data_IF_490586009443
#
_entry.id   IF_490586009443
#
_cell.length_a   1.000
_cell.length_b   1.000
_cell.length_c   1.000
_cell.angle_alpha   90.00
_cell.angle_beta   90.00
_cell.angle_gamma   90.00
#
_symmetry.space_group_name_H-M   'P 1'
#
loop_
_entity.id
_entity.type
_entity.pdbx_description
1 polymer ?
#
# COMPACT_ATOMS: atom_id res chain seq x y z
N UNK A 1 -13.39 13.18 -17.83
CA UNK A 1 -12.49 12.45 -17.35
C UNK A 1 -10.94 13.14 -17.45
N UNK A 2 -10.16 13.75 -16.59
CA UNK A 2 -8.99 14.41 -17.05
C UNK A 2 -7.73 12.92 -16.93
N UNK A 3 -7.34 12.98 -17.97
CA UNK A 3 -6.09 11.78 -17.99
C UNK A 3 -4.90 12.78 -16.56
N UNK A 4 -5.25 11.57 -15.57
CA UNK A 4 -4.22 11.86 -14.58
C UNK A 4 -2.73 11.73 -14.45
N UNK A 5 -1.59 13.11 -14.33
CA UNK A 5 -0.30 12.83 -14.90
C UNK A 5 0.30 12.31 -13.04
N UNK A 6 1.54 11.22 -13.25
CA UNK A 6 1.79 11.00 -12.18
C UNK A 6 3.41 11.78 -12.04
N UNK A 7 3.45 11.73 -10.51
CA UNK A 7 5.41 12.03 -10.35
C UNK A 7 5.84 10.71 -10.37
N UNK A 8 6.80 10.44 -10.99
CA UNK A 8 7.62 9.68 -10.91
C UNK A 8 8.56 9.12 -9.11
N UNK A 9 8.35 9.84 -8.32
CA UNK A 9 8.03 10.18 -6.69
C UNK A 9 7.40 9.51 -6.04
N UNK A 10 6.07 9.50 -6.97
CA UNK A 10 4.89 9.04 -6.42
C UNK A 10 4.70 7.74 -6.63
N UNK A 11 5.41 7.12 -7.05
CA UNK A 11 5.48 5.89 -7.76
C UNK A 11 6.39 5.04 -7.30
N UNK A 12 7.54 5.66 -6.01
CA UNK A 12 8.59 4.95 -5.61
C UNK A 12 7.78 3.43 -5.12
N UNK A 13 6.69 3.56 -4.02
CA UNK A 13 6.81 2.56 -3.21
C UNK A 13 5.93 1.73 -4.27
N UNK A 14 5.47 1.73 -5.99
CA UNK A 14 4.85 1.10 -6.66
C UNK A 14 5.59 0.33 -7.70
N UNK A 15 6.86 0.94 -7.51
CA UNK A 15 8.47 0.34 -8.58
C UNK A 15 8.65 -0.48 -7.90
N UNK A 16 9.29 -0.04 -6.14
CA UNK A 16 9.22 -1.33 -5.23
C UNK A 16 8.32 -2.89 -5.50
N UNK A 17 7.16 -2.39 -5.68
CA UNK A 17 6.57 -3.65 -5.42
C UNK A 17 6.55 -4.59 -6.60
N UNK A 18 6.57 -4.03 -7.94
CA UNK A 18 6.63 -3.93 -9.04
C UNK A 18 8.11 -5.45 -9.42
N UNK A 19 9.03 -4.77 -8.25
CA UNK A 19 10.33 -5.15 -8.70
C UNK A 19 11.53 -4.21 -10.01
N UNK A 20 10.63 -2.99 -10.38
CA UNK A 20 10.81 -2.34 -11.51
C UNK A 20 11.97 -1.51 -10.69
N UNK A 21 13.47 -1.20 -11.54
CA UNK A 21 14.87 -0.46 -11.27
C UNK A 21 14.34 0.59 -11.59
N UNK A 22 14.63 1.63 -10.36
CA UNK A 22 14.70 3.43 -10.68
C UNK A 22 15.51 3.60 -11.69
N UNK A 23 16.11 3.19 -12.49
CA UNK A 23 16.98 3.50 -13.72
C UNK A 23 15.73 3.48 -15.11
N UNK A 24 14.95 2.57 -15.00
CA UNK A 24 13.56 2.60 -15.95
C UNK A 24 12.69 3.58 -15.85
N UNK A 25 12.94 4.70 -16.92
CA UNK A 25 12.05 5.72 -16.68
C UNK A 25 10.45 5.15 -16.87
N UNK A 26 8.95 5.79 -16.09
CA UNK A 26 7.93 5.76 -15.82
C UNK A 26 7.42 6.37 -16.93
N UNK A 27 6.16 5.79 -17.21
CA UNK A 27 5.09 6.89 -18.04
C UNK A 27 4.24 7.79 -17.37
N UNK A 28 4.19 8.92 -17.46
CA UNK A 28 3.09 10.01 -16.76
C UNK A 28 2.41 9.44 -16.92
N UNK A 29 1.67 8.42 -17.29
CA UNK A 29 0.00 8.53 -17.71
C UNK A 29 -0.31 7.26 -18.04
N UNK A 30 -1.04 6.76 -17.40
CA UNK A 30 -1.24 5.17 -17.43
C UNK A 30 -2.85 5.45 -17.71
N UNK A 31 -3.32 4.38 -19.16
CA UNK A 31 -4.46 4.13 -19.79
C UNK A 31 -4.82 2.54 -19.10
N UNK A 32 -5.60 2.21 -18.54
CA UNK A 32 -6.11 0.85 -17.89
C UNK A 32 -6.76 0.26 -19.11
N UNK A 33 -6.01 -0.58 -19.36
CA UNK A 33 -7.13 -1.45 -20.26
C UNK A 33 -8.68 -2.23 -19.50
N UNK A 34 -9.66 -2.43 -20.19
CA UNK A 34 -11.49 -2.69 -19.51
C UNK A 34 -10.94 -4.05 -18.62
N UNK A 35 -10.26 -5.09 -19.39
CA UNK A 35 -9.71 -6.35 -18.20
C UNK A 35 -8.66 -5.91 -17.39
N UNK A 36 -7.67 -4.93 -17.31
CA UNK A 36 -7.19 -4.47 -15.72
C UNK A 36 -8.24 -3.57 -15.09
N UNK A 37 -9.37 -3.25 -15.31
CA UNK A 37 -10.38 -2.27 -14.64
C UNK A 37 -11.02 -3.39 -13.81
N UNK A 38 -11.15 -4.54 -14.64
CA UNK A 38 -12.18 -5.47 -13.99
C UNK A 38 -11.31 -6.39 -13.19
N UNK A 39 -10.06 -6.61 -13.35
CA UNK A 39 -8.96 -7.47 -12.79
C UNK A 39 -9.50 -6.93 -11.28
N UNK A 40 -8.97 -5.01 -11.49
CA UNK A 40 -8.97 -4.10 -10.17
C UNK A 40 -9.91 -4.56 -9.38
N UNK A 41 -11.17 -4.53 -9.88
CA UNK A 41 -12.78 -4.43 -9.24
C UNK A 41 -13.24 -5.88 -8.76
N UNK A 42 -12.60 -7.00 -9.20
CA UNK A 42 -12.71 -8.44 -8.76
C UNK A 42 -11.46 -8.85 -7.28
N UNK A 43 -10.67 -7.83 -7.62
CA UNK A 43 -9.85 -7.69 -6.58
C UNK A 43 -10.04 -7.23 -5.25
N UNK A 44 -10.54 -5.88 -5.25
CA UNK A 44 -11.42 -4.89 -4.42
C UNK A 44 -12.78 -5.56 -4.06
N UNK A 45 -13.55 -6.56 -4.64
CA UNK A 45 -14.78 -7.33 -4.04
C UNK A 45 -14.39 -8.50 -3.51
N UNK A 46 -13.26 -9.04 -3.78
CA UNK A 46 -13.04 -10.45 -2.88
C UNK A 46 -12.18 -9.97 -1.26
N UNK A 47 -11.68 -8.80 -1.66
CA UNK A 47 -11.16 -8.30 -0.48
C UNK A 47 -12.66 -7.64 0.48
N UNK A 48 -13.52 -6.89 0.13
CA UNK A 48 -14.71 -7.13 0.95
C UNK A 48 -15.54 -8.43 0.53
N UNK A 49 -15.34 -9.15 0.30
CA UNK A 49 -16.24 -10.34 0.52
C UNK A 49 -15.81 -11.14 1.58
N UNK A 50 -14.36 -11.01 1.74
CA UNK A 50 -13.19 -11.64 3.13
C UNK A 50 -13.60 -10.73 4.29
N UNK A 51 -13.30 -9.56 4.17
CA UNK A 51 -13.15 -8.64 5.53
C UNK A 51 -15.16 -8.05 5.79
N UNK A 52 -15.24 -9.08 6.26
CA UNK A 52 -17.06 -8.24 7.13
C UNK A 52 -17.11 -6.99 7.60
N UNK A 53 -16.07 -6.85 8.39
CA UNK A 53 -15.88 -5.32 9.11
C UNK A 53 -16.02 -4.11 7.97
N UNK A 54 -16.08 -4.34 6.36
CA UNK A 54 -16.43 -3.24 5.36
C UNK A 54 -17.20 -3.61 4.99
N UNK A 55 -18.57 -4.10 5.16
CA UNK A 55 -19.91 -4.55 5.17
C UNK A 55 -20.55 -3.39 5.02
N UNK A 56 -20.62 -2.26 3.90
CA UNK A 56 -21.10 -1.39 3.52
C UNK A 56 -20.66 -0.22 3.32
N UNK A 57 -19.49 -0.38 3.92
CA UNK A 57 -17.88 0.71 3.14
C UNK A 57 -18.45 0.80 1.52
N UNK A 58 -18.17 1.65 1.03
CA UNK A 58 -17.95 2.38 -0.61
C UNK A 58 -16.78 1.72 -0.96
N UNK A 59 -16.21 1.43 -2.41
CA UNK A 59 -15.14 1.08 -2.77
C UNK A 59 -14.06 1.98 -2.51
N UNK A 60 -14.24 3.52 -2.79
CA UNK A 60 -14.05 4.85 -2.69
C UNK A 60 -13.91 4.88 -1.41
N UNK A 61 -14.38 4.27 -0.29
CA UNK A 61 -13.92 4.76 0.97
C UNK A 61 -13.08 4.09 1.63
N UNK A 62 -12.91 2.71 1.21
CA UNK A 62 -12.14 1.82 1.28
C UNK A 62 -10.83 2.17 0.90
N UNK A 63 -10.71 2.56 -0.43
CA UNK A 63 -8.91 2.96 -1.05
C UNK A 63 -8.98 4.17 -0.35
N UNK A 64 -9.80 5.08 0.29
CA UNK A 64 -9.14 6.33 1.00
C UNK A 64 -8.75 5.60 2.71
N UNK A 65 -9.81 4.79 2.99
CA UNK A 65 -9.17 4.20 4.82
C UNK A 65 -7.95 3.51 4.54
N UNK A 66 -7.56 2.55 3.08
CA UNK A 66 -6.92 1.81 3.42
C UNK A 66 -5.85 1.44 2.74
N UNK A 67 -5.55 2.07 1.44
CA UNK A 67 -5.26 2.09 0.60
C UNK A 67 -4.03 3.49 0.26
N UNK A 68 -4.48 4.58 0.16
CA UNK A 68 -4.38 5.71 0.12
C UNK A 68 -4.21 6.46 1.49
N UNK A 69 -2.72 6.18 2.12
CA UNK A 69 -2.59 6.12 2.99
C UNK A 69 -0.99 6.85 3.21
N UNK A 70 -1.10 8.19 3.91
CA UNK A 70 0.11 8.37 4.26
C UNK A 70 1.47 7.46 5.13
N UNK A 71 2.89 8.02 4.83
CA UNK A 71 3.56 6.69 4.95
C UNK A 71 5.09 6.76 4.76
N UNK A 72 5.79 6.29 5.36
CA UNK A 72 7.15 6.43 5.09
C UNK A 72 7.98 4.76 4.67
N UNK A 73 8.57 4.99 3.62
CA UNK A 73 9.09 3.77 3.41
C UNK A 73 10.63 4.03 3.65
N UNK A 74 11.31 2.95 4.42
CA UNK A 74 13.10 2.89 4.66
C UNK A 74 13.70 1.55 4.24
N UNK A 75 14.60 1.74 3.63
CA UNK A 75 15.73 0.67 2.98
C UNK A 75 16.72 -0.01 4.19
N UNK A 76 16.22 -1.35 4.89
CA UNK A 76 17.50 -1.74 5.47
C UNK A 76 18.15 -2.79 4.77
N UNK A 77 19.11 -3.26 5.78
CA UNK A 77 19.81 -4.62 4.72
C UNK A 77 20.01 -5.30 4.44
N UNK A 78 18.33 -6.36 5.06
CA UNK A 78 17.81 -7.13 4.68
C UNK A 78 16.23 -6.96 4.37
N UNK A 79 15.99 -6.14 4.18
CA UNK A 79 14.70 -5.57 4.16
C UNK A 79 14.34 -4.02 3.72
N UNK A 80 12.74 -3.57 3.24
CA UNK A 80 11.89 -3.07 3.73
C UNK A 80 11.65 -2.62 4.92
N UNK A 81 11.32 -1.77 5.46
CA UNK A 81 10.09 -1.07 6.52
C UNK A 81 8.82 -0.30 5.74
N UNK A 82 8.24 -0.39 5.55
CA UNK A 82 6.47 0.35 5.04
C UNK A 82 5.82 0.92 6.94
N UNK A 83 6.11 2.49 6.75
CA UNK A 83 5.80 2.66 8.14
C UNK A 83 4.16 3.52 7.45
N UNK A 84 3.07 3.43 8.01
CA UNK A 84 1.96 3.80 7.74
C UNK A 84 1.28 4.54 8.99
N UNK A 85 1.04 5.75 8.73
CA UNK A 85 0.25 6.75 9.83
C UNK A 85 -1.22 6.23 10.24
N UNK A 86 -1.39 6.18 11.59
CA UNK A 86 -2.33 5.49 12.00
C UNK A 86 -3.65 6.76 12.42
N UNK A 87 -4.49 6.46 11.70
CA UNK A 87 -6.32 6.69 12.27
C UNK A 87 -6.67 6.08 12.91
N UNK A 88 -7.73 6.74 13.54
CA UNK A 88 -9.00 5.73 14.26
C UNK A 88 -9.71 5.00 14.05
N UNK A 89 -9.74 4.93 12.59
CA UNK A 89 -10.40 3.79 11.63
C UNK A 89 -9.82 2.47 11.52
N UNK A 90 -8.65 2.74 11.64
CA UNK A 90 -7.80 1.42 11.63
C UNK A 90 -7.59 0.13 12.57
N UNK A 91 -7.91 0.67 13.65
CA UNK A 91 -8.97 -0.71 15.03
C UNK A 91 -9.39 -1.75 14.14
N UNK A 92 -9.96 -1.35 12.73
CA UNK A 92 -10.71 -2.15 11.94
C UNK A 92 -9.81 -3.62 11.42
N UNK A 93 -8.45 -3.05 10.95
CA UNK A 93 -7.86 -3.79 11.05
C UNK A 93 -7.12 -4.95 12.07
N UNK A 94 -7.63 -5.03 13.04
CA UNK A 94 -7.87 -6.04 14.43
C UNK A 94 -8.46 -7.22 13.76
N UNK A 95 -9.23 -7.21 13.01
CA UNK A 95 -10.29 -8.17 12.42
C UNK A 95 -10.18 -8.41 10.92
N UNK A 96 -8.86 -8.57 10.44
CA UNK A 96 -8.31 -8.96 9.02
C UNK A 96 -7.94 -10.09 9.31
N UNK A 97 -8.86 -11.23 8.12
CA UNK A 97 -8.59 -12.91 8.10
C UNK A 97 -6.98 -13.01 7.77
N UNK A 98 -6.57 -12.25 7.19
CA UNK A 98 -4.92 -12.26 6.85
C UNK A 98 -4.01 -11.68 7.49
N UNK A 99 -2.67 -12.11 7.59
CA UNK A 99 -2.13 -10.71 7.94
C UNK A 99 -1.92 -9.94 6.85
N UNK A 100 -1.64 -8.40 7.54
CA UNK A 100 -0.97 -7.71 6.85
C UNK A 100 0.47 -6.62 6.76
N UNK A 101 1.23 -7.64 7.83
CA UNK A 101 2.56 -6.67 8.85
C UNK A 101 3.68 -7.70 8.20
N UNK A 102 3.94 -8.39 7.09
CA UNK A 102 4.96 -8.60 6.30
C UNK A 102 4.51 -9.23 4.81
N UNK A 103 4.97 -8.76 3.60
CA UNK A 103 4.40 -8.64 2.31
C UNK A 103 5.55 -9.37 1.65
N UNK A 104 6.11 -10.64 1.40
CA UNK A 104 6.24 -11.47 0.72
C UNK A 104 6.45 -11.74 -0.69
N UNK A 105 6.28 -10.97 -1.68
CA UNK A 105 6.50 -11.37 -3.03
C UNK A 105 7.71 -12.51 -3.80
N UNK A 106 7.15 -13.57 -4.52
CA UNK A 106 8.31 -14.32 -5.04
C UNK A 106 9.69 -13.30 -6.01
N UNK A 107 8.75 -12.19 -6.60
CA UNK A 107 9.88 -11.41 -7.21
C UNK A 107 10.63 -10.60 -6.52
N UNK A 108 10.29 -10.20 -5.01
CA UNK A 108 11.29 -9.19 -4.42
C UNK A 108 12.22 -9.88 -3.78
N UNK A 109 13.43 -9.26 -3.66
CA UNK A 109 14.70 -9.52 -3.16
C UNK A 109 14.94 -9.60 -1.78
N UNK A 110 14.30 -8.54 -1.43
CA UNK A 110 14.00 -7.81 0.26
C UNK A 110 12.81 -8.86 0.21
N UNK A 111 12.23 -8.86 1.85
CA UNK A 111 10.63 -8.54 2.24
C UNK A 111 10.50 -7.38 2.59
N UNK A 112 9.34 -7.21 3.03
CA UNK A 112 8.53 -6.21 3.36
C UNK A 112 7.52 -6.25 4.68
N UNK A 113 8.42 -5.67 5.74
CA UNK A 113 7.59 -5.17 7.20
C UNK A 113 6.70 -4.10 7.50
N UNK A 114 5.57 -4.33 7.73
CA UNK A 114 5.05 -3.32 7.69
C UNK A 114 4.55 -2.67 8.93
N UNK A 115 4.89 -1.56 8.97
CA UNK A 115 4.63 -0.71 10.53
C UNK A 115 3.35 -0.22 10.59
N UNK A 116 2.13 -0.42 11.18
CA UNK A 116 1.15 -0.21 11.24
C UNK A 116 -0.14 -0.52 12.25
N UNK A 117 0.04 0.58 13.47
CA UNK A 117 -0.85 0.76 14.56
C UNK A 117 0.50 -0.12 15.57
N UNK A 118 1.43 -0.22 15.36
CA UNK A 118 2.60 -0.34 16.10
C UNK A 118 2.78 0.50 16.92
N UNK A 119 2.55 0.78 18.27
CA UNK A 119 2.78 2.14 18.87
C UNK A 119 4.40 2.47 19.46
N UNK A 120 5.52 0.81 19.42
CA UNK A 120 6.38 0.62 19.58
C UNK A 120 8.26 0.90 18.72
N UNK A 121 7.49 1.43 17.51
CA UNK A 121 8.58 2.21 17.02
C UNK A 121 8.13 3.32 15.49
N UNK A 122 7.18 4.35 16.53
CA UNK A 122 6.72 4.98 15.74
C UNK A 122 6.91 6.52 16.82
N UNK A 123 8.47 6.33 17.13
CA UNK A 123 9.15 7.97 17.80
C UNK A 123 9.59 8.61 16.11
N UNK A 124 9.27 9.49 15.66
CA UNK A 124 9.82 10.35 14.67
C UNK A 124 10.68 11.25 15.17
N UNK A 125 10.90 10.96 16.62
CA UNK A 125 11.30 12.23 16.98
C UNK A 125 12.81 11.64 17.55
N UNK A 126 13.13 10.40 17.25
CA UNK A 126 14.90 10.43 17.13
C UNK A 126 15.69 10.06 16.01
N UNK A 127 15.13 10.32 14.82
CA UNK A 127 16.18 10.82 13.73
C UNK A 127 16.23 12.03 13.51
N UNK A 128 16.19 13.06 14.11
CA UNK A 128 17.17 14.63 14.31
C UNK A 128 18.26 14.83 15.22
N UNK A 129 18.52 13.63 15.75
CA UNK A 129 19.84 14.14 16.57
C UNK A 129 21.15 13.65 15.89
#
# INVERSE_FOLDING_TARGET
DEKREYKEQELAFNRILAACPFSVPLPKTLELTDTELQTVESMLAGVKSNWNKLKGTSVKGFQRSFIERPGKLEQREDKWVLYVEERSYDILLDSLPWSYRRIRLPWLKKRMDVVWRDKEEFDFENYNN
#
